data_IF_734702572649
#
_entry.id   IF_734702572649
#
_cell.length_a   1.000
_cell.length_b   1.000
_cell.length_c   1.000
_cell.angle_alpha   90.00
_cell.angle_beta   90.00
_cell.angle_gamma   90.00
#
_symmetry.space_group_name_H-M   'P 1'
#
loop_
_entity.id
_entity.type
_entity.pdbx_description
1 polymer ?
#
# COMPACT_ATOMS: atom_id res chain seq x y z
N UNK A 1 10.67 -58.87 42.37
CA UNK A 1 12.18 -59.15 42.49
C UNK A 1 12.99 -57.98 42.51
N UNK A 2 13.03 -56.98 43.30
CA UNK A 2 14.54 -56.23 43.97
C UNK A 2 14.62 -55.25 42.53
N UNK A 3 14.54 -53.73 43.22
CA UNK A 3 15.30 -53.19 44.19
C UNK A 3 16.27 -52.31 43.70
N UNK A 4 16.31 -51.03 43.90
CA UNK A 4 17.28 -50.25 44.28
C UNK A 4 16.39 -48.77 43.82
N UNK A 5 16.10 -48.30 44.80
CA UNK A 5 15.88 -47.04 45.37
C UNK A 5 17.63 -47.10 45.88
N UNK A 6 17.74 -45.04 45.84
CA UNK A 6 19.12 -44.21 46.42
C UNK A 6 19.94 -44.25 45.80
N UNK A 7 19.91 -42.09 45.84
CA UNK A 7 19.67 -41.90 47.05
C UNK A 7 19.81 -40.52 46.67
N UNK A 8 19.23 -39.13 47.53
CA UNK A 8 19.59 -38.17 48.08
C UNK A 8 20.29 -36.85 47.40
N UNK A 9 19.34 -35.79 47.51
CA UNK A 9 19.25 -34.87 48.32
C UNK A 9 20.45 -34.70 48.90
N UNK A 10 21.38 -33.05 48.92
CA UNK A 10 21.47 -31.83 49.46
C UNK A 10 22.33 -31.41 48.80
N UNK A 11 21.69 -29.54 48.40
CA UNK A 11 22.43 -28.98 49.60
C UNK A 11 21.58 -27.46 48.94
N UNK A 12 20.72 -27.03 49.99
CA UNK A 12 21.31 -25.98 50.85
C UNK A 12 21.31 -24.70 50.01
N UNK A 13 20.85 -23.64 50.23
CA UNK A 13 21.27 -22.10 50.57
C UNK A 13 22.42 -21.61 50.75
N UNK A 14 22.61 -20.77 49.63
CA UNK A 14 23.16 -19.86 50.47
C UNK A 14 22.76 -17.89 49.60
N UNK A 15 22.35 -17.40 51.13
CA UNK A 15 21.78 -16.02 51.17
C UNK A 15 22.57 -15.58 52.04
N UNK A 16 22.04 -13.76 51.41
CA UNK A 16 23.28 -12.85 52.12
C UNK A 16 24.51 -12.61 51.29
N UNK A 17 24.58 -11.30 50.53
CA UNK A 17 23.99 -10.28 51.17
C UNK A 17 25.40 -9.02 50.53
N UNK A 18 24.23 -8.25 49.70
CA UNK A 18 24.99 -7.06 49.37
C UNK A 18 23.95 -6.06 49.44
N UNK A 19 24.65 -5.06 50.57
CA UNK A 19 23.74 -4.02 50.64
C UNK A 19 23.49 -2.92 49.74
N UNK A 20 22.46 -2.23 49.63
CA UNK A 20 21.87 -1.08 49.41
C UNK A 20 23.40 0.00 49.23
N UNK A 21 23.74 0.62 47.91
CA UNK A 21 24.39 1.74 47.94
C UNK A 21 23.65 2.66 47.05
N UNK A 22 22.64 3.85 47.77
CA UNK A 22 21.75 4.38 46.99
C UNK A 22 22.30 5.47 46.57
N UNK A 23 23.16 5.86 45.45
CA UNK A 23 23.61 6.42 45.18
C UNK A 23 22.30 7.73 44.14
N UNK A 24 22.08 8.89 45.05
CA UNK A 24 21.52 10.00 44.77
C UNK A 24 22.31 10.41 43.38
N UNK A 25 21.62 10.23 41.93
CA UNK A 25 21.98 10.50 41.01
C UNK A 25 20.88 11.69 40.50
N UNK A 26 20.98 13.18 40.80
CA UNK A 26 19.45 14.22 40.78
C UNK A 26 19.48 14.36 39.68
N UNK A 27 18.01 14.24 39.61
CA UNK A 27 17.15 14.58 37.82
C UNK A 27 18.13 15.93 37.67
N UNK A 28 18.86 15.75 36.40
CA UNK A 28 18.34 16.73 35.77
C UNK A 28 17.53 17.06 34.80
N UNK A 29 16.90 18.12 34.90
CA UNK A 29 15.25 18.32 34.03
C UNK A 29 16.05 18.19 32.83
N UNK A 30 15.39 17.73 31.71
CA UNK A 30 15.35 17.92 30.18
C UNK A 30 15.74 19.43 29.75
N UNK A 31 16.29 19.34 28.89
CA UNK A 31 16.51 20.82 28.23
C UNK A 31 15.13 21.03 27.32
N UNK A 32 14.93 22.49 28.12
CA UNK A 32 13.63 22.77 27.52
C UNK A 32 14.11 23.12 25.66
N UNK A 33 12.72 22.92 24.94
CA UNK A 33 12.98 23.30 23.20
C UNK A 33 13.03 24.53 23.13
N UNK A 34 13.62 25.36 22.38
CA UNK A 34 13.90 26.02 21.89
C UNK A 34 12.79 26.95 21.54
N UNK A 35 12.12 28.19 22.01
CA UNK A 35 11.47 28.96 21.29
C UNK A 35 11.31 28.76 20.12
N UNK A 36 9.98 29.08 18.98
CA UNK A 36 10.17 29.45 17.90
C UNK A 36 10.44 30.88 17.44
N UNK A 37 10.97 31.13 16.67
CA UNK A 37 10.91 32.24 16.69
C UNK A 37 9.23 33.10 16.14
N UNK A 38 8.89 34.86 16.76
CA UNK A 38 8.27 34.87 17.01
C UNK A 38 7.08 35.46 15.34
N UNK A 39 5.98 34.99 15.46
CA UNK A 39 5.15 35.39 14.25
C UNK A 39 5.38 36.72 13.53
N UNK A 40 5.89 36.84 12.00
CA UNK A 40 5.64 37.62 11.31
C UNK A 40 4.26 38.26 11.31
N UNK A 41 4.52 39.62 11.88
CA UNK A 41 3.01 40.62 12.11
C UNK A 41 2.79 40.50 10.52
N UNK A 42 1.98 39.61 10.25
CA UNK A 42 1.08 40.28 8.52
C UNK A 42 0.36 41.31 9.01
N UNK A 43 0.97 42.19 7.92
CA UNK A 43 0.13 43.72 7.71
C UNK A 43 -1.08 44.07 7.37
N UNK A 44 -1.92 44.88 8.01
CA UNK A 44 -3.40 44.88 7.79
C UNK A 44 -3.92 44.72 6.65
N UNK A 45 -5.07 44.18 6.26
CA UNK A 45 -5.55 43.98 4.62
C UNK A 45 -6.17 44.98 4.54
N UNK A 46 -6.06 46.15 3.42
CA UNK A 46 -7.23 46.87 3.77
C UNK A 46 -8.73 47.02 3.08
N UNK A 47 -9.48 47.68 3.84
CA UNK A 47 -10.70 47.28 3.47
C UNK A 47 -11.78 47.55 2.04
N UNK A 48 -12.00 46.24 1.89
CA UNK A 48 -12.82 45.68 0.72
C UNK A 48 -14.02 47.36 0.06
N UNK A 49 -14.09 47.62 -0.91
CA UNK A 49 -14.46 48.76 -1.43
C UNK A 49 -16.27 48.17 -1.01
N UNK A 50 -17.24 49.09 -0.94
CA UNK A 50 -18.63 49.21 -0.98
C UNK A 50 -19.06 48.21 -2.18
N UNK A 51 -19.90 46.93 -2.34
CA UNK A 51 -20.44 46.48 -3.53
C UNK A 51 -21.70 47.77 -4.18
N UNK A 52 -21.75 48.43 -5.36
CA UNK A 52 -22.63 49.33 -6.22
C UNK A 52 -24.09 48.50 -5.04
N UNK A 53 -25.45 49.36 -5.44
CA UNK A 53 -26.58 49.03 -5.29
C UNK A 53 -27.11 48.13 -6.04
N UNK A 54 -27.87 47.09 -6.09
CA UNK A 54 -28.63 46.81 -6.94
C UNK A 54 -29.83 47.62 -7.95
N UNK A 55 -30.01 47.95 -9.15
CA UNK A 55 -30.91 48.82 -9.78
C UNK A 55 -30.88 47.96 -10.78
N UNK A 56 -32.45 47.72 -10.86
CA UNK A 56 -33.33 46.70 -11.75
C UNK A 56 -33.58 47.21 -13.23
N UNK A 57 -34.06 46.56 -14.03
CA UNK A 57 -34.45 46.46 -15.22
C UNK A 57 -33.66 47.19 -16.12
N UNK A 58 -33.26 45.81 -17.33
CA UNK A 58 -32.32 46.66 -18.53
C UNK A 58 -33.03 46.83 -19.53
N UNK A 59 -32.47 47.86 -19.73
CA UNK A 59 -33.49 48.44 -20.93
C UNK A 59 -32.78 47.66 -22.20
N UNK A 60 -33.21 47.61 -23.32
CA UNK A 60 -32.88 46.93 -24.60
C UNK A 60 -31.48 47.35 -25.30
N UNK A 61 -30.29 46.39 -25.30
CA UNK A 61 -29.20 46.66 -25.57
C UNK A 61 -29.21 47.47 -27.27
N UNK A 62 -29.04 48.31 -27.33
CA UNK A 62 -28.86 48.91 -29.15
C UNK A 62 -27.55 47.93 -29.55
N UNK A 63 -28.21 47.72 -30.88
CA UNK A 63 -27.28 46.75 -32.17
C UNK A 63 -26.34 47.41 -32.12
N UNK A 64 -25.38 46.49 -31.90
CA UNK A 64 -23.58 46.37 -32.16
C UNK A 64 -23.43 47.41 -33.56
N UNK A 65 -22.60 48.36 -33.41
CA UNK A 65 -22.65 48.77 -35.03
C UNK A 65 -21.12 47.41 -35.64
N UNK A 66 -21.79 47.45 -36.90
CA UNK A 66 -20.60 46.69 -37.35
C UNK A 66 -19.37 47.12 -37.17
N UNK A 67 -18.51 46.13 -36.95
CA UNK A 67 -16.89 46.41 -36.49
C UNK A 67 -16.69 46.43 -38.62
N UNK A 68 -15.32 47.51 -38.78
CA UNK A 68 -14.69 47.80 -39.97
C UNK A 68 -13.76 46.41 -40.32
N UNK A 69 -14.23 46.37 -42.00
CA UNK A 69 -13.01 45.34 -41.97
C UNK A 69 -11.99 45.03 -41.70
N UNK A 70 -11.18 44.15 -41.55
CA UNK A 70 -9.66 44.59 -41.01
C UNK A 70 -9.08 44.15 -42.16
N UNK A 71 -7.79 45.63 -42.50
CA UNK A 71 -6.98 45.76 -43.35
C UNK A 71 -6.33 43.91 -43.35
N UNK A 72 -5.88 43.40 -44.85
CA UNK A 72 -5.50 42.90 -44.61
C UNK A 72 -4.50 42.80 -44.51
N UNK A 73 -3.73 41.54 -44.02
CA UNK A 73 -2.40 41.12 -43.30
C UNK A 73 -1.07 41.11 -44.53
N UNK A 74 -0.04 42.13 -44.59
CA UNK A 74 0.72 41.48 -45.02
C UNK A 74 1.07 40.38 -45.53
N UNK A 75 1.39 39.77 -46.18
CA UNK A 75 2.01 38.82 -46.60
C UNK A 75 3.63 38.76 -46.09
N UNK A 76 4.00 37.84 -45.20
CA UNK A 76 4.46 36.99 -44.27
C UNK A 76 5.79 36.62 -45.16
N UNK A 77 6.93 37.06 -45.43
CA UNK A 77 8.10 36.85 -45.82
C UNK A 77 8.67 35.15 -45.92
N UNK A 78 8.90 34.69 -46.68
CA UNK A 78 9.01 33.16 -47.18
C UNK A 78 9.95 32.97 -45.90
N UNK A 79 9.89 31.94 -44.75
CA UNK A 79 10.79 31.56 -43.73
C UNK A 79 11.71 30.85 -44.83
N UNK A 80 13.06 31.27 -44.53
CA UNK A 80 14.55 30.57 -45.13
C UNK A 80 14.28 29.06 -44.97
N UNK A 81 14.74 28.33 -46.14
CA UNK A 81 14.61 26.98 -45.86
C UNK A 81 15.95 26.58 -44.19
N UNK A 82 15.32 25.86 -43.64
CA UNK A 82 16.21 25.40 -42.37
C UNK A 82 17.11 24.22 -43.11
N UNK A 83 18.24 24.72 -43.07
CA UNK A 83 19.43 23.90 -43.04
C UNK A 83 19.08 22.32 -42.84
N UNK A 84 19.16 21.61 -43.68
CA UNK A 84 19.32 20.13 -42.98
C UNK A 84 19.99 19.55 -41.96
N UNK A 85 19.66 19.06 -40.84
CA UNK A 85 20.01 19.04 -40.14
C UNK A 85 21.29 17.61 -40.39
N UNK A 86 22.41 17.64 -40.05
CA UNK A 86 23.30 16.55 -39.96
C UNK A 86 22.75 15.35 -39.39
N UNK A 87 22.59 14.30 -40.00
CA UNK A 87 22.01 13.34 -38.87
C UNK A 87 23.00 13.04 -38.05
N UNK A 88 22.29 13.00 -37.09
CA UNK A 88 22.80 12.55 -35.33
C UNK A 88 23.57 11.10 -35.74
N UNK A 89 24.73 10.98 -35.04
CA UNK A 89 25.28 10.05 -34.86
C UNK A 89 24.39 9.20 -33.57
N UNK A 90 23.94 8.00 -34.11
CA UNK A 90 23.02 7.07 -33.30
C UNK A 90 23.58 7.17 -32.36
N UNK A 91 22.32 7.60 -31.44
CA UNK A 91 22.67 7.43 -30.44
C UNK A 91 22.30 5.94 -29.66
N UNK A 92 23.30 5.65 -28.96
CA UNK A 92 23.44 4.53 -28.71
C UNK A 92 21.59 3.55 -28.22
N UNK A 93 21.43 2.65 -29.09
CA UNK A 93 20.14 1.93 -28.78
C UNK A 93 19.82 2.22 -27.12
N UNK A 94 18.56 3.09 -26.65
CA UNK A 94 18.15 3.58 -25.11
C UNK A 94 17.18 2.16 -25.34
N UNK A 95 18.39 1.03 -24.71
CA UNK A 95 17.85 -0.11 -24.31
C UNK A 95 16.40 -0.15 -24.16
N UNK A 96 15.81 -1.03 -24.81
CA UNK A 96 13.77 -1.14 -24.95
C UNK A 96 13.76 -1.91 -23.80
N UNK A 97 14.02 -1.73 -22.12
CA UNK A 97 13.01 -2.04 -21.20
C UNK A 97 12.38 -3.00 -21.51
N UNK A 98 12.39 -4.02 -21.91
CA UNK A 98 11.26 -5.19 -22.23
C UNK A 98 10.56 -5.19 -21.40
N UNK A 99 8.86 -4.91 -21.76
CA UNK A 99 7.87 -4.95 -20.71
C UNK A 99 7.40 -6.55 -19.94
N UNK A 100 7.29 -6.38 -18.95
CA UNK A 100 6.76 -7.45 -18.24
C UNK A 100 5.37 -7.65 -18.43
N UNK A 101 4.51 -8.36 -18.10
CA UNK A 101 2.94 -8.37 -17.78
C UNK A 101 2.89 -9.75 -17.24
N UNK A 102 2.23 -9.84 -16.08
CA UNK A 102 1.80 -10.81 -15.33
C UNK A 102 0.16 -10.28 -14.80
N UNK A 103 -0.73 -11.62 -15.31
CA UNK A 103 -1.86 -11.96 -15.10
C UNK A 103 -2.34 -13.35 -14.73
N UNK A 104 -3.32 -13.18 -14.07
CA UNK A 104 -4.37 -14.49 -13.58
C UNK A 104 -5.32 -14.17 -13.63
N UNK A 105 -6.03 -15.25 -14.50
CA UNK A 105 -7.03 -16.03 -15.14
C UNK A 105 -8.21 -15.64 -13.56
N UNK A 106 -8.27 -16.45 -12.63
CA UNK A 106 -9.07 -16.07 -11.47
C UNK A 106 -8.57 -14.93 -10.94
N UNK A 107 -9.67 -14.24 -10.05
CA UNK A 107 -10.09 -13.51 -9.02
C UNK A 107 -9.60 -13.74 -7.49
N UNK A 108 -9.47 -15.25 -7.43
CA UNK A 108 -9.19 -16.28 -6.50
C UNK A 108 -7.51 -16.53 -5.88
N UNK A 109 -7.17 -16.28 -5.28
CA UNK A 109 -5.72 -16.35 -4.85
C UNK A 109 -5.02 -17.27 -5.84
N UNK A 110 -3.91 -17.45 -6.27
CA UNK A 110 -3.24 -18.32 -6.95
C UNK A 110 -2.48 -19.49 -6.36
N UNK A 111 -2.93 -20.65 -6.66
CA UNK A 111 -2.82 -21.90 -5.79
C UNK A 111 -1.36 -22.65 -6.59
N UNK A 112 -0.99 -22.68 -7.89
CA UNK A 112 0.19 -22.80 -8.25
C UNK A 112 0.52 -22.31 -9.24
N UNK A 113 1.93 -22.62 -9.47
CA UNK A 113 2.66 -21.72 -10.48
C UNK A 113 1.87 -21.77 -11.86
N UNK A 114 1.10 -22.71 -12.66
CA UNK A 114 0.65 -22.92 -13.73
C UNK A 114 -0.76 -21.64 -13.57
N UNK A 115 -0.66 -21.46 -12.47
CA UNK A 115 -1.89 -20.30 -12.78
C UNK A 115 -1.56 -19.07 -13.36
N UNK A 116 -0.37 -18.41 -13.13
CA UNK A 116 0.12 -16.99 -13.50
C UNK A 116 0.65 -17.33 -15.15
N UNK A 117 0.28 -16.57 -15.83
CA UNK A 117 0.61 -16.24 -17.03
C UNK A 117 1.49 -15.07 -16.88
N UNK A 118 2.49 -15.48 -17.60
CA UNK A 118 3.39 -13.93 -17.56
C UNK A 118 4.53 -13.74 -19.03
N UNK A 119 4.31 -12.95 -19.64
CA UNK A 119 4.68 -12.70 -20.55
C UNK A 119 5.64 -11.64 -20.67
N UNK A 120 6.74 -11.60 -21.54
CA UNK A 120 7.78 -10.83 -21.81
C UNK A 120 7.69 -10.09 -23.53
N UNK A 121 7.48 -8.51 -23.49
CA UNK A 121 6.75 -8.25 -24.90
C UNK A 121 5.45 -9.07 -25.27
N UNK A 122 5.73 -9.32 -26.33
CA UNK A 122 4.46 -10.67 -26.60
C UNK A 122 4.72 -12.16 -26.86
N UNK A 123 5.48 -12.38 -25.74
CA UNK A 123 6.22 -13.82 -26.03
C UNK A 123 5.95 -14.39 -24.42
N UNK A 124 5.09 -15.76 -24.60
CA UNK A 124 5.24 -16.20 -23.23
C UNK A 124 6.22 -16.61 -22.63
N UNK A 125 6.63 -16.36 -21.29
CA UNK A 125 7.63 -16.94 -20.19
C UNK A 125 7.58 -18.39 -20.36
N UNK A 126 8.74 -19.11 -20.43
CA UNK A 126 9.08 -20.31 -19.63
C UNK A 126 9.19 -20.38 -18.13
N UNK A 127 8.00 -21.01 -17.82
CA UNK A 127 8.55 -21.48 -16.61
C UNK A 127 8.73 -22.82 -16.09
N UNK A 128 9.24 -22.65 -14.45
CA UNK A 128 10.15 -23.78 -13.90
C UNK A 128 9.77 -23.16 -12.19
N UNK A 129 9.20 -24.24 -11.37
CA UNK A 129 9.27 -24.02 -9.80
C UNK A 129 10.47 -24.71 -9.19
N UNK A 130 10.39 -24.14 -7.88
CA UNK A 130 10.97 -24.58 -7.24
C UNK A 130 10.72 -24.51 -5.36
N UNK A 131 10.57 -25.75 -4.98
CA UNK A 131 9.80 -25.49 -3.38
C UNK A 131 10.54 -25.95 -2.33
N UNK A 132 10.76 -24.74 -1.45
CA UNK A 132 11.44 -25.41 0.42
C UNK A 132 9.91 -25.48 1.59
N UNK A 133 10.76 -26.22 1.94
CA UNK A 133 9.62 -26.16 3.26
C UNK A 133 10.40 -26.04 4.20
N UNK A 134 10.00 -24.78 5.60
CA UNK A 134 10.63 -24.91 6.49
C UNK A 134 9.33 -24.45 7.76
N UNK A 135 10.08 -25.27 8.99
CA UNK A 135 8.71 -24.96 10.34
C UNK A 135 8.85 -23.93 10.73
N UNK A 136 7.71 -23.89 11.26
CA UNK A 136 7.22 -22.59 12.22
C UNK A 136 8.34 -22.20 13.90
N UNK A 137 9.23 -23.62 14.49
CA UNK A 137 10.35 -23.34 15.42
C UNK A 137 11.22 -23.18 14.39
N UNK A 138 11.59 -23.42 13.26
CA UNK A 138 12.72 -22.65 12.42
C UNK A 138 12.71 -21.63 12.14
N UNK A 139 11.35 -20.88 12.04
CA UNK A 139 11.24 -19.83 11.53
C UNK A 139 10.28 -18.94 12.38
N UNK A 140 9.99 -18.27 13.50
CA UNK A 140 9.10 -18.19 14.38
C UNK A 140 8.61 -16.59 13.93
N UNK A 141 9.74 -16.14 12.75
CA UNK A 141 9.41 -14.90 11.45
C UNK A 141 9.95 -15.07 10.38
N UNK A 142 8.77 -15.14 9.40
CA UNK A 142 9.08 -15.28 8.05
C UNK A 142 9.32 -13.63 7.33
N UNK A 143 10.94 -13.36 6.77
CA UNK A 143 11.02 -12.26 6.54
C UNK A 143 10.98 -13.02 4.66
N UNK A 144 10.28 -11.62 4.13
CA UNK A 144 10.21 -12.51 2.59
C UNK A 144 10.83 -11.01 1.69
N UNK A 145 11.83 -11.45 0.95
CA UNK A 145 12.38 -9.99 0.31
C UNK A 145 12.72 -10.92 -1.31
N UNK A 146 11.74 -10.95 -2.20
CA UNK A 146 12.15 -11.18 -3.30
C UNK A 146 13.09 -10.66 -4.16
N UNK A 147 13.68 -10.67 -5.46
CA UNK A 147 14.06 -9.90 -6.61
C UNK A 147 13.52 -8.78 -7.02
N UNK A 148 14.14 -7.76 -7.28
CA UNK A 148 13.30 -6.35 -7.42
C UNK A 148 11.74 -6.19 -8.42
N UNK A 149 12.22 -7.07 -9.12
CA UNK A 149 10.50 -7.19 -9.92
C UNK A 149 10.04 -8.67 -9.30
N UNK A 150 9.90 -9.28 -8.24
CA UNK A 150 9.02 -10.28 -7.85
C UNK A 150 8.20 -9.84 -7.23
N UNK A 151 7.04 -10.88 -7.35
CA UNK A 151 5.53 -10.88 -6.49
C UNK A 151 6.06 -11.82 -5.75
N UNK A 152 4.93 -11.55 -4.39
CA UNK A 152 4.56 -12.01 -3.42
C UNK A 152 3.12 -12.57 -2.83
N UNK A 153 2.75 -13.57 -2.76
CA UNK A 153 1.53 -14.09 -2.29
C UNK A 153 1.28 -15.10 -0.96
N UNK A 154 0.84 -14.90 -0.01
CA UNK A 154 0.33 -15.53 1.59
C UNK A 154 -0.81 -15.83 1.66
N UNK A 155 -0.58 -17.46 1.52
CA UNK A 155 -2.12 -17.85 1.96
C UNK A 155 -2.18 -18.84 3.29
N UNK A 156 -2.70 -18.28 4.27
CA UNK A 156 -3.17 -19.00 5.21
C UNK A 156 -3.46 -20.53 5.51
N UNK A 157 -2.80 -21.19 6.47
CA UNK A 157 -3.57 -22.41 6.35
C UNK A 157 -3.34 -23.48 7.37
N UNK A 158 -3.36 -24.52 7.86
CA UNK A 158 -3.84 -25.14 9.45
C UNK A 158 -2.42 -26.14 9.40
N UNK A 159 -1.39 -26.07 9.43
CA UNK A 159 -0.29 -26.31 9.37
C UNK A 159 1.02 -25.93 9.83
N UNK A 160 1.90 -26.54 10.72
CA UNK A 160 3.09 -26.01 11.80
C UNK A 160 4.10 -25.27 10.70
N UNK A 161 4.07 -25.39 9.41
CA UNK A 161 5.16 -25.13 8.41
C UNK A 161 4.98 -24.18 7.56
N UNK A 162 6.23 -23.72 6.79
CA UNK A 162 6.13 -23.11 5.88
C UNK A 162 6.26 -23.83 4.56
N UNK A 163 5.34 -23.78 3.61
CA UNK A 163 6.38 -24.00 2.36
C UNK A 163 5.76 -22.70 1.52
N UNK A 164 7.47 -22.60 0.74
CA UNK A 164 7.30 -21.72 -0.01
C UNK A 164 7.91 -21.86 -1.54
N UNK A 165 7.36 -21.52 -2.87
CA UNK A 165 7.34 -21.99 -3.83
C UNK A 165 7.81 -20.48 -4.45
N UNK A 166 9.02 -20.72 -5.39
CA UNK A 166 9.30 -20.04 -6.26
C UNK A 166 9.08 -20.53 -7.82
N UNK A 167 7.93 -19.55 -8.34
CA UNK A 167 7.75 -19.74 -10.03
C UNK A 167 8.32 -18.74 -10.28
N UNK A 168 9.48 -19.11 -11.26
CA UNK A 168 10.49 -18.67 -12.08
C UNK A 168 10.25 -18.53 -13.14
N UNK A 169 10.01 -17.48 -14.35
CA UNK A 169 9.95 -16.97 -15.58
C UNK A 169 10.63 -16.69 -16.09
N UNK A 170 11.24 -16.96 -17.44
CA UNK A 170 12.31 -16.39 -18.35
C UNK A 170 11.81 -15.93 -19.95
N UNK A 171 12.06 -15.51 -20.11
CA UNK A 171 11.81 -14.99 -21.50
C UNK A 171 12.91 -16.00 -22.45
N UNK A 172 11.74 -16.80 -23.21
CA UNK A 172 12.21 -17.74 -24.17
C UNK A 172 12.93 -17.13 -25.93
N UNK A 173 13.59 -15.59 -25.46
CA UNK A 173 14.73 -15.65 -26.63
C UNK A 173 15.67 -16.56 -27.19
N UNK A 174 15.65 -17.21 -28.18
CA UNK A 174 16.78 -17.68 -28.90
C UNK A 174 16.91 -18.84 -28.44
N UNK A 175 16.09 -19.41 -27.83
CA UNK A 175 16.26 -20.84 -26.68
C UNK A 175 16.82 -20.76 -25.45
N UNK A 176 16.88 -19.07 -24.86
CA UNK A 176 17.69 -18.79 -23.95
C UNK A 176 17.24 -19.13 -22.59
N UNK A 177 15.67 -19.09 -22.06
CA UNK A 177 15.09 -19.36 -21.39
C UNK A 177 15.82 -20.51 -20.22
N UNK A 178 16.27 -21.55 -20.66
CA UNK A 178 16.70 -22.83 -19.84
C UNK A 178 17.54 -21.99 -19.01
N UNK A 179 18.76 -21.19 -19.65
CA UNK A 179 19.86 -21.15 -18.76
C UNK A 179 19.65 -19.88 -18.00
N UNK A 180 18.54 -19.64 -18.00
CA UNK A 180 17.67 -18.17 -17.36
C UNK A 180 17.48 -18.17 -16.26
N UNK A 181 16.82 -19.51 -16.18
CA UNK A 181 16.10 -20.50 -14.98
C UNK A 181 17.26 -21.15 -14.56
N UNK A 182 18.51 -21.93 -14.69
CA UNK A 182 19.16 -22.22 -13.92
C UNK A 182 20.19 -21.47 -13.09
N UNK A 183 20.00 -19.82 -13.66
CA UNK A 183 20.54 -19.17 -12.87
C UNK A 183 19.66 -18.46 -11.35
N UNK A 184 18.53 -18.64 -11.81
CA UNK A 184 17.41 -18.04 -10.58
C UNK A 184 17.66 -19.07 -9.04
N UNK A 185 17.78 -18.28 -8.41
CA UNK A 185 17.99 -19.10 -7.09
C UNK A 185 16.58 -19.10 -6.25
N UNK A 186 16.40 -19.78 -5.44
CA UNK A 186 15.41 -19.63 -3.67
C UNK A 186 16.07 -20.00 -2.84
N UNK A 187 16.68 -18.79 -2.20
CA UNK A 187 17.23 -19.12 -0.54
C UNK A 187 16.15 -18.50 0.43
N UNK A 188 16.24 -19.82 1.37
CA UNK A 188 15.75 -20.10 2.65
C UNK A 188 15.95 -20.61 4.02
N UNK A 189 16.81 -19.35 4.88
CA UNK A 189 17.42 -19.53 5.40
C UNK A 189 17.21 -18.56 7.03
N UNK A 190 17.32 -19.34 7.90
CA UNK A 190 16.89 -18.69 9.33
C UNK A 190 15.75 -18.00 9.29
N UNK A 191 14.49 -18.24 8.44
CA UNK A 191 12.91 -17.37 8.23
C UNK A 191 13.36 -16.09 7.29
N UNK A 192 14.61 -15.92 6.81
CA UNK A 192 14.70 -15.17 5.51
C UNK A 192 14.24 -16.27 3.96
N UNK A 193 13.49 -15.73 3.70
CA UNK A 193 13.64 -15.85 1.83
C UNK A 193 13.63 -15.01 0.98
N UNK A 194 14.31 -15.15 0.27
CA UNK A 194 15.01 -14.50 -1.07
C UNK A 194 14.90 -15.28 -1.95
N UNK A 195 15.04 -14.36 -3.14
CA UNK A 195 15.36 -14.91 -4.91
C UNK A 195 16.05 -13.78 -5.63
N UNK A 196 17.30 -14.64 -6.24
CA UNK A 196 18.26 -14.04 -6.75
C UNK A 196 18.35 -14.49 -8.39
N UNK A 197 19.16 -13.78 -9.48
CA UNK A 197 19.07 -14.65 -10.96
C UNK A 197 20.10 -13.85 -11.48
N UNK A 198 20.13 -13.83 -12.50
CA UNK A 198 20.93 -12.99 -14.05
C UNK A 198 21.28 -11.47 -13.46
N UNK A 199 21.80 -10.67 -13.71
CA UNK A 199 22.38 -9.08 -13.65
C UNK A 199 21.46 -8.82 -14.61
N UNK A 200 21.20 -9.17 -15.44
CA UNK A 200 20.08 -8.58 -16.49
C UNK A 200 18.46 -9.08 -16.29
N UNK A 201 17.78 -7.80 -15.55
CA UNK A 201 16.50 -8.18 -14.61
C UNK A 201 15.61 -8.22 -16.00
N UNK A 202 15.77 -7.71 -17.11
CA UNK A 202 14.62 -7.14 -18.29
C UNK A 202 14.22 -8.66 -19.02
N UNK A 203 15.18 -9.99 -18.44
CA UNK A 203 13.88 -11.29 -19.65
C UNK A 203 14.05 -12.38 -18.27
N UNK A 204 14.09 -12.13 -17.09
CA UNK A 204 13.63 -12.65 -16.05
C UNK A 204 12.76 -12.24 -15.04
N UNK A 205 11.70 -12.77 -14.50
CA UNK A 205 10.70 -12.82 -12.73
C UNK A 205 10.91 -13.58 -12.25
N UNK A 206 10.08 -13.28 -10.97
CA UNK A 206 9.89 -14.21 -10.26
C UNK A 206 8.54 -14.09 -8.69
N UNK A 207 7.64 -15.11 -9.13
CA UNK A 207 6.72 -14.79 -8.20
C UNK A 207 6.98 -15.91 -6.68
N UNK A 208 6.46 -15.70 -5.58
CA UNK A 208 6.69 -16.21 -4.50
C UNK A 208 5.46 -17.01 -4.04
N UNK A 209 5.03 -18.17 -4.19
CA UNK A 209 3.80 -18.77 -3.58
C UNK A 209 3.89 -18.99 -1.96
N UNK A 210 3.63 -18.31 -0.83
CA UNK A 210 3.67 -19.20 0.07
C UNK A 210 2.52 -19.26 1.12
N UNK A 211 2.47 -20.66 1.46
CA UNK A 211 1.48 -20.94 2.32
C UNK A 211 2.20 -20.89 3.72
N UNK A 212 1.20 -20.29 4.67
CA UNK A 212 1.92 -20.08 6.40
C UNK A 212 0.92 -20.00 7.30
N UNK A 213 1.51 -21.00 8.35
CA UNK A 213 0.55 -21.22 9.75
C UNK A 213 -0.38 -19.85 9.78
N UNK A 214 -1.56 -19.92 9.63
CA UNK A 214 -2.38 -18.67 10.43
C UNK A 214 -1.43 -17.93 10.93
N UNK A 215 -1.77 -17.90 12.45
CA UNK A 215 -1.24 -17.34 13.50
C UNK A 215 0.72 -17.52 12.95
N UNK A 216 0.90 -16.47 11.95
CA UNK A 216 2.57 -16.19 11.98
C UNK A 216 2.80 -14.58 12.27
N UNK A 217 4.08 -14.79 12.50
CA UNK A 217 4.79 -13.18 12.06
C UNK A 217 5.20 -13.35 10.46
N UNK A 218 4.44 -12.14 10.24
CA UNK A 218 5.24 -12.50 8.50
C UNK A 218 5.51 -10.76 8.48
N UNK A 219 6.77 -10.72 8.01
CA UNK A 219 7.70 -9.37 7.46
C UNK A 219 7.73 -9.72 5.75
N UNK A 220 7.12 -8.99 5.07
CA UNK A 220 7.10 -8.62 3.21
C UNK A 220 7.31 -7.39 3.34
N UNK A 221 8.77 -7.69 1.88
CA UNK A 221 9.04 -6.36 1.69
C UNK A 221 8.87 -6.72 0.21
N UNK A 222 8.81 -5.63 -1.20
CA UNK A 222 8.41 -5.90 -2.72
C UNK A 222 9.02 -4.39 -3.11
N UNK A 223 10.07 -4.50 -4.09
CA UNK A 223 9.95 -3.21 -4.84
C UNK A 223 9.01 -3.27 -5.65
N UNK A 224 8.92 -3.47 -7.41
CA UNK A 224 8.14 -3.65 -8.47
C UNK A 224 7.50 -4.51 -8.12
N UNK A 225 6.61 -5.33 -7.56
CA UNK A 225 6.01 -6.18 -7.56
C UNK A 225 4.85 -6.12 -6.37
N UNK A 226 3.36 -7.10 -6.97
CA UNK A 226 2.30 -7.19 -6.52
C UNK A 226 2.46 -8.03 -4.73
N UNK A 227 1.51 -7.34 -3.83
CA UNK A 227 2.20 -8.34 -2.45
C UNK A 227 0.41 -8.51 -2.27
N UNK A 228 0.14 -10.12 -2.22
CA UNK A 228 -0.48 -10.50 -1.67
C UNK A 228 -1.14 -11.33 -0.12
N UNK A 229 -1.91 -11.21 0.72
CA UNK A 229 -2.22 -11.94 1.75
C UNK A 229 -3.91 -12.58 2.14
N UNK A 230 -3.47 -13.42 2.19
CA UNK A 230 -4.90 -14.48 2.50
C UNK A 230 -5.22 -15.29 4.00
N UNK A 231 -6.95 -14.68 4.59
CA UNK A 231 -6.51 -15.70 5.62
C UNK A 231 -5.50 -15.87 6.48
N UNK A 232 -4.67 -14.80 6.74
CA UNK A 232 -3.66 -14.94 7.97
C UNK A 232 -4.22 -14.30 9.78
N UNK A 233 -3.80 -14.69 10.46
CA UNK A 233 -4.26 -14.20 11.78
C UNK A 233 -3.25 -14.32 12.60
N UNK A 234 -2.64 -13.12 12.41
CA UNK A 234 -1.29 -13.04 13.54
C UNK A 234 -0.57 -11.21 13.38
N UNK A 235 0.62 -11.48 13.26
CA UNK A 235 1.19 -10.47 12.60
C UNK A 235 2.28 -9.72 11.32
N UNK A 236 1.43 -9.06 10.79
CA UNK A 236 1.96 -8.34 9.53
C UNK A 236 2.84 -7.70 9.69
N UNK A 237 4.08 -7.36 9.04
CA UNK A 237 4.57 -5.56 8.58
C UNK A 237 4.41 -6.40 6.45
N UNK A 238 3.92 -5.28 6.01
CA UNK A 238 4.41 -5.36 4.52
C UNK A 238 4.69 -3.86 4.18
N UNK A 239 5.94 -3.85 3.12
CA UNK A 239 5.96 -2.50 2.27
C UNK A 239 6.08 -3.17 1.28
N UNK A 240 5.58 -2.19 -0.21
CA UNK A 240 5.74 -1.96 -1.05
C UNK A 240 6.24 -0.50 -1.82
N UNK A 241 7.21 -0.80 -2.45
CA UNK A 241 7.35 0.69 -3.18
C UNK A 241 6.69 0.84 -4.38
N UNK A 242 6.69 -0.15 -5.17
CA UNK A 242 6.02 0.11 -6.46
C UNK A 242 4.85 -1.30 -6.88
N UNK A 243 4.23 -1.25 -6.45
CA UNK A 243 3.13 -2.19 -6.58
C UNK A 243 1.69 -2.54 -5.86
N UNK A 244 0.62 -3.27 -6.26
CA UNK A 244 -0.36 -3.55 -5.19
C UNK A 244 -0.02 -3.95 -4.18
N UNK A 245 -0.94 -3.54 -3.03
CA UNK A 245 -0.94 -4.63 -1.55
C UNK A 245 -2.52 -4.93 -1.87
N UNK A 246 -2.55 -6.45 -1.43
CA UNK A 246 -3.90 -7.10 -1.43
C UNK A 246 -4.26 -7.53 -0.15
N UNK A 247 -4.55 -7.15 0.93
CA UNK A 247 -5.04 -7.84 2.09
C UNK A 247 -6.53 -8.52 2.19
N UNK A 248 -6.68 -10.19 2.28
CA UNK A 248 -8.33 -9.99 2.45
C UNK A 248 -8.27 -11.49 3.43
N UNK A 249 -9.14 -11.23 4.70
CA UNK A 249 -9.50 -12.09 5.33
C UNK A 249 -8.56 -12.06 6.30
N UNK A 250 -8.09 -10.79 6.62
CA UNK A 250 -6.97 -10.98 7.68
C UNK A 250 -7.38 -10.59 9.01
N UNK A 251 -6.97 -10.89 10.19
CA UNK A 251 -6.85 -10.94 11.90
C UNK A 251 -5.80 -10.85 12.40
N UNK A 252 -5.59 -9.81 13.20
CA UNK A 252 -4.37 -9.27 13.97
C UNK A 252 -4.02 -8.26 13.47
N UNK A 253 -2.30 -7.65 13.74
CA UNK A 253 -2.03 -6.96 14.17
C UNK A 253 -1.07 -6.37 12.40
N UNK A 254 -1.71 -5.46 12.03
CA UNK A 254 -0.92 -5.46 10.37
C UNK A 254 -0.77 -4.08 10.33
N UNK A 255 1.01 -3.97 9.60
CA UNK A 255 1.36 -2.28 9.99
C UNK A 255 2.05 -2.73 7.79
N UNK A 256 1.06 -1.36 7.01
CA UNK A 256 1.10 -1.96 5.86
C UNK A 256 1.54 -0.42 5.08
N UNK A 257 2.52 -0.45 4.29
CA UNK A 257 2.95 0.89 3.62
C UNK A 257 2.89 0.69 2.06
N UNK A 258 2.75 1.20 1.77
CA UNK A 258 3.08 1.66 0.42
C UNK A 258 3.34 2.79 -0.32
N UNK A 259 4.85 3.05 -1.48
CA UNK A 259 5.12 3.92 -1.46
C UNK A 259 4.26 4.50 -2.63
N UNK A 260 3.93 3.82 -3.74
CA UNK A 260 3.59 3.75 -5.39
C UNK A 260 2.55 2.74 -5.59
N UNK A 261 1.65 2.56 -5.16
CA UNK A 261 0.33 2.01 -5.83
C UNK A 261 -0.78 1.60 -4.66
N UNK A 262 -1.78 0.60 -5.47
CA UNK A 262 -3.26 1.02 -4.21
C UNK A 262 -2.88 -0.58 -3.66
N UNK A 263 -3.51 0.10 -2.67
CA UNK A 263 -3.86 -0.80 -0.56
C UNK A 263 -5.53 -0.93 -1.10
N UNK A 264 -5.44 -2.57 -1.12
CA UNK A 264 -7.05 -3.26 -0.93
C UNK A 264 -6.87 -4.01 0.34
N UNK A 265 -8.13 -3.32 1.01
CA UNK A 265 -7.59 -4.55 1.93
C UNK A 265 -9.53 -4.62 2.33
N UNK A 266 -10.20 -6.20 2.17
CA UNK A 266 -11.46 -6.81 2.41
C UNK A 266 -11.62 -7.93 3.55
N UNK A 267 -11.93 -6.89 5.02
CA UNK A 267 -11.75 -7.99 6.11
C UNK A 267 -12.96 -7.45 6.89
N UNK A 268 -13.02 -7.97 8.31
CA UNK A 268 -14.01 -7.76 9.34
C UNK A 268 -13.51 -7.23 10.58
N UNK A 269 -12.18 -7.65 10.62
CA UNK A 269 -11.12 -8.06 12.49
C UNK A 269 -9.92 -7.47 11.91
N UNK A 270 -9.49 -7.25 12.99
CA UNK A 270 -8.16 -6.81 13.45
C UNK A 270 -7.56 -4.99 14.14
N UNK A 271 -6.24 -5.13 13.92
CA UNK A 271 -5.52 -3.96 14.23
C UNK A 271 -4.84 -3.91 13.27
N UNK A 272 -5.00 -2.66 12.20
CA UNK A 272 -5.03 -2.88 11.18
C UNK A 272 -4.37 -1.31 11.35
N UNK A 273 -3.01 -0.94 10.16
CA UNK A 273 -2.31 1.01 9.88
C UNK A 273 -1.61 0.60 8.37
N UNK A 274 -2.07 1.40 7.82
CA UNK A 274 -2.16 1.38 6.21
C UNK A 274 -1.72 2.90 5.72
N UNK A 275 -0.69 3.05 5.63
CA UNK A 275 -0.18 4.11 5.08
C UNK A 275 0.09 3.86 3.61
N UNK A 276 -0.18 4.56 2.26
CA UNK A 276 0.59 5.29 0.83
C UNK A 276 1.02 6.98 0.99
N UNK A 277 1.41 6.85 0.07
CA UNK A 277 2.34 7.92 -0.45
C UNK A 277 1.54 8.42 -1.28
N UNK A 278 1.66 7.55 -2.76
CA UNK A 278 0.81 7.80 -3.96
C UNK A 278 0.05 6.74 -4.45
N UNK A 279 -1.12 6.49 -3.81
CA UNK A 279 -2.11 5.50 -4.69
C UNK A 279 -3.22 5.42 -3.85
N UNK A 280 -4.20 4.68 -4.60
CA UNK A 280 -5.61 4.84 -3.77
C UNK A 280 -5.59 3.99 -2.83
N UNK A 281 -6.65 4.09 -1.64
CA UNK A 281 -6.81 3.09 -0.51
C UNK A 281 -8.58 2.38 -0.63
N UNK A 282 -8.64 1.10 -0.92
CA UNK A 282 -9.76 0.84 -0.71
C UNK A 282 -10.09 -0.42 0.09
N UNK A 283 -11.41 0.32 0.81
CA UNK A 283 -11.03 -0.62 1.95
C UNK A 283 -12.43 -1.05 2.21
N UNK A 284 -12.74 -2.63 2.42
CA UNK A 284 -13.99 -3.43 1.76
C UNK A 284 -14.48 -3.99 3.28
N UNK A 285 -15.33 -3.60 4.05
CA UNK A 285 -15.76 -4.00 4.88
C UNK A 285 -16.66 -5.02 4.74
N UNK A 286 -16.73 -6.18 5.65
CA UNK A 286 -17.13 -7.39 5.57
C UNK A 286 -18.36 -7.81 7.09
N UNK A 287 -18.87 -8.34 6.86
CA UNK A 287 -19.84 -9.08 8.19
C UNK A 287 -20.32 -6.87 9.13
N UNK A 288 -21.23 -7.37 9.87
CA UNK A 288 -21.88 -6.25 10.40
C UNK A 288 -21.14 -5.45 11.43
N UNK A 289 -20.29 -5.86 12.12
CA UNK A 289 -19.38 -5.29 12.75
C UNK A 289 -17.62 -5.18 12.43
N UNK A 290 -16.88 -4.68 13.10
CA UNK A 290 -15.08 -4.89 13.07
C UNK A 290 -14.87 -5.40 14.50
N UNK A 291 -14.04 -6.48 14.34
CA UNK A 291 -13.40 -7.20 15.52
C UNK A 291 -12.21 -6.78 15.99
N UNK A 292 -12.11 -6.66 17.41
CA UNK A 292 -10.69 -6.36 17.35
C UNK A 292 -10.19 -4.57 17.56
N UNK A 293 -9.40 -3.62 17.16
CA UNK A 293 -8.95 -2.77 17.87
C UNK A 293 -9.17 -1.64 17.19
N UNK A 294 -9.25 -2.15 16.21
CA UNK A 294 -9.89 -1.18 14.94
C UNK A 294 -8.97 -1.12 13.43
N UNK A 295 -9.36 0.28 13.16
CA UNK A 295 -8.65 0.13 11.15
C UNK A 295 -8.24 1.68 10.88
N UNK A 296 -6.96 1.89 11.02
CA UNK A 296 -6.45 2.91 10.77
C UNK A 296 -5.81 3.40 9.30
N UNK A 297 -6.43 4.01 8.29
CA UNK A 297 -5.63 3.92 6.98
C UNK A 297 -5.65 5.88 5.83
N UNK A 298 -4.40 6.17 6.15
CA UNK A 298 -3.86 7.50 5.86
C UNK A 298 -3.06 7.10 4.28
N UNK A 299 -3.56 8.41 3.70
CA UNK A 299 -3.35 8.26 2.02
C UNK A 299 -2.51 9.87 1.87
N UNK A 300 -1.45 9.74 1.35
CA UNK A 300 -0.84 11.52 0.91
C UNK A 300 -1.52 11.89 -0.41
N UNK A 301 -1.47 11.02 -1.41
CA UNK A 301 -2.38 11.39 -2.47
C UNK A 301 -2.77 10.61 -2.93
N UNK A 302 -3.91 10.35 -3.37
CA UNK A 302 -4.71 9.10 -3.30
C UNK A 302 -6.35 9.10 -3.00
N UNK A 303 -7.14 9.08 -4.28
CA UNK A 303 -8.63 8.79 -3.57
C UNK A 303 -8.89 7.64 -2.54
N UNK A 304 -9.62 7.41 -1.90
CA UNK A 304 -10.18 6.74 -0.67
C UNK A 304 -11.40 5.96 -0.96
N UNK A 305 -11.37 4.88 -0.70
CA UNK A 305 -12.64 4.03 -1.07
C UNK A 305 -12.84 3.14 0.57
N UNK A 306 -14.14 3.80 0.86
CA UNK A 306 -14.98 2.94 2.03
C UNK A 306 -15.96 2.43 1.28
N UNK A 307 -16.41 0.68 1.36
CA UNK A 307 -17.15 -0.15 1.12
C UNK A 307 -17.53 -0.45 1.98
N UNK A 308 -19.28 -0.35 2.74
CA UNK A 308 -20.08 -0.51 3.93
C UNK A 308 -21.07 -1.48 3.70
N UNK A 309 -21.45 -2.40 4.16
CA UNK A 309 -22.63 -3.23 4.01
C UNK A 309 -23.72 -2.62 4.58
N UNK A 310 -24.84 -2.31 4.11
CA UNK A 310 -26.04 -1.57 4.43
C UNK A 310 -26.34 -1.71 5.78
N UNK A 311 -26.17 -3.16 6.98
CA UNK A 311 -26.48 -3.59 7.61
C UNK A 311 -25.53 -3.27 9.42
N UNK A 312 -24.21 -2.63 9.17
CA UNK A 312 -23.25 -2.51 9.73
C UNK A 312 -23.13 -1.41 10.68
N UNK A 313 -22.73 -1.84 12.42
CA UNK A 313 -22.69 -1.19 13.11
C UNK A 313 -21.59 -0.69 13.80
N UNK A 314 -20.50 -1.18 13.60
CA UNK A 314 -19.12 -0.06 13.88
C UNK A 314 -19.32 1.03 13.62
N UNK A 315 -18.67 2.05 14.59
CA UNK A 315 -18.32 3.30 14.24
C UNK A 315 -17.11 3.70 12.92
N UNK A 316 -17.06 4.52 12.12
CA UNK A 316 -16.28 5.11 11.55
C UNK A 316 -15.96 6.56 11.24
N UNK A 317 -15.10 6.59 10.99
CA UNK A 317 -15.20 8.13 10.57
C UNK A 317 -13.78 7.90 9.28
N UNK A 318 -14.40 8.63 8.35
CA UNK A 318 -13.29 9.30 6.94
C UNK A 318 -13.64 10.82 6.98
N UNK A 319 -12.14 11.02 6.43
CA UNK A 319 -11.56 12.73 6.43
C UNK A 319 -10.73 13.07 4.90
N UNK A 320 -11.53 14.25 4.43
CA UNK A 320 -10.61 14.55 3.33
C UNK A 320 -9.88 15.81 3.92
N UNK A 321 -8.83 16.15 3.02
CA UNK A 321 -8.24 17.66 3.34
C UNK A 321 -8.09 18.37 2.43
N UNK A 322 -7.68 19.39 2.07
CA UNK A 322 -7.36 20.12 1.02
C UNK A 322 -8.66 20.33 -0.40
N UNK A 323 -9.89 20.57 0.56
CA UNK A 323 -11.00 20.95 -0.60
C UNK A 323 -11.30 19.74 -1.37
N UNK A 324 -10.65 18.74 -0.75
CA UNK A 324 -11.07 17.09 -2.21
C UNK A 324 -12.12 16.91 -2.15
N UNK A 325 -12.77 16.45 -3.07
CA UNK A 325 -14.66 16.13 -3.31
C UNK A 325 -14.63 14.85 -2.11
N UNK A 326 -15.82 14.56 -1.70
CA UNK A 326 -16.37 13.70 -0.89
C UNK A 326 -17.90 13.65 -1.07
N UNK A 327 -17.78 11.97 -1.01
CA UNK A 327 -19.23 11.57 -1.59
C UNK A 327 -19.63 10.29 -0.90
N UNK A 328 -20.67 10.40 -0.53
CA UNK A 328 -21.23 9.43 0.64
C UNK A 328 -22.41 8.30 -0.63
N UNK A 329 -22.44 7.44 -0.71
CA UNK A 329 -23.94 7.01 -1.25
C UNK A 329 -24.58 5.71 -0.73
N UNK A 330 -23.94 4.83 0.22
CA UNK A 330 -24.12 4.02 1.22
C UNK A 330 -25.62 4.28 1.96
N UNK A 331 -26.36 3.22 1.83
CA UNK A 331 -27.51 3.71 3.05
C UNK A 331 -26.85 4.39 4.43
N UNK A 332 -26.64 3.85 4.76
CA UNK A 332 -25.73 4.16 5.65
C UNK A 332 -25.24 5.96 6.26
N UNK A 333 -25.28 6.32 4.93
CA UNK A 333 -24.95 7.99 5.04
C UNK A 333 -26.30 8.79 5.35
N UNK A 334 -27.59 8.19 5.51
CA UNK A 334 -28.46 8.89 5.84
C UNK A 334 -28.37 8.93 7.55
N UNK A 335 -27.87 8.17 8.30
CA UNK A 335 -27.89 8.28 9.54
C UNK A 335 -26.66 9.05 10.39
N UNK A 336 -25.32 9.02 9.62
CA UNK A 336 -23.97 9.43 9.75
C UNK A 336 -23.97 11.11 9.39
N UNK A 337 -22.94 11.55 10.39
CA UNK A 337 -23.36 12.78 10.91
C UNK A 337 -22.07 13.48 9.33
N UNK A 338 -22.15 14.42 8.94
CA UNK A 338 -21.37 14.85 8.16
C UNK A 338 -21.02 16.79 7.95
N UNK A 339 -19.77 16.88 8.54
CA UNK A 339 -18.96 18.05 8.54
C UNK A 339 -18.24 18.94 7.96
N UNK A 340 -18.55 19.67 7.34
CA UNK A 340 -17.81 20.39 6.21
C UNK A 340 -17.34 21.83 6.39
N UNK A 341 -16.20 22.48 6.80
CA UNK A 341 -15.54 23.04 7.08
C UNK A 341 -14.21 23.86 5.76
N UNK A 342 -14.07 24.95 5.77
CA UNK A 342 -13.22 25.40 4.62
C UNK A 342 -12.27 24.57 4.29
N UNK A 343 -11.43 23.55 4.68
CA UNK A 343 -10.61 22.64 4.46
C UNK A 343 -10.84 21.12 4.85
N UNK A 344 -11.48 20.99 5.43
CA UNK A 344 -11.68 19.59 6.21
C UNK A 344 -13.01 19.15 5.76
N UNK A 345 -13.68 17.66 5.35
CA UNK A 345 -14.75 16.75 5.29
C UNK A 345 -14.77 15.75 5.52
N UNK A 346 -15.76 15.63 6.50
CA UNK A 346 -15.56 14.42 7.43
C UNK A 346 -17.05 14.12 7.34
N UNK A 347 -17.20 12.65 7.63
CA UNK A 347 -18.68 12.08 7.49
C UNK A 347 -17.97 10.98 8.79
N UNK A 348 -19.27 10.96 9.86
CA UNK A 348 -19.09 9.93 10.82
C UNK A 348 -20.00 9.21 11.12
N UNK A 349 -20.27 8.06 11.56
CA UNK A 349 -21.25 6.88 12.18
C UNK A 349 -20.89 6.66 13.42
N UNK A 350 -21.63 6.11 13.86
CA UNK A 350 -21.84 5.54 15.37
C UNK A 350 -21.15 6.50 16.18
N UNK A 351 -20.79 6.24 17.73
CA UNK A 351 -20.11 6.57 18.59
C UNK A 351 -18.27 6.98 18.23
N UNK A 352 -17.89 7.83 19.30
CA UNK A 352 -16.54 8.17 19.34
C UNK A 352 -15.98 7.64 20.60
N UNK A 353 -14.42 7.39 20.21
CA UNK A 353 -13.46 7.34 19.22
C UNK A 353 -13.77 6.39 17.91
N UNK A 354 -13.94 6.93 16.74
CA UNK A 354 -14.16 5.50 16.10
C UNK A 354 -13.29 4.54 15.89
N UNK A 355 -13.75 3.18 15.43
CA UNK A 355 -13.11 2.04 15.02
C UNK A 355 -12.29 2.19 13.45
N UNK A 356 -12.91 2.69 12.71
CA UNK A 356 -12.22 2.81 11.74
C UNK A 356 -11.99 4.24 11.00
N UNK A 357 -10.98 4.25 11.04
CA UNK A 357 -10.18 5.91 10.88
C UNK A 357 -9.56 5.95 9.32
N UNK A 358 -10.09 7.03 8.45
CA UNK A 358 -9.74 7.01 7.05
C UNK A 358 -9.31 9.04 6.35
N UNK A 359 -8.18 9.10 6.08
CA UNK A 359 -7.98 9.80 6.03
C UNK A 359 -7.59 10.63 4.54
N UNK A 360 -7.73 11.18 3.60
CA UNK A 360 -6.78 11.66 2.83
C UNK A 360 -6.71 12.97 2.65
N UNK A 361 -5.34 13.68 2.20
CA UNK A 361 -4.54 14.67 2.38
C UNK A 361 -4.94 15.35 1.08
N UNK A 362 -4.72 14.73 -0.42
CA UNK A 362 -5.05 15.05 -1.34
C UNK A 362 -5.49 14.24 -2.37
N UNK A 363 -6.87 14.07 -2.82
CA UNK A 363 -7.69 12.94 -3.09
C UNK A 363 -9.12 12.53 -2.91
N UNK A 364 -10.52 12.45 -3.83
CA UNK A 364 -11.44 12.06 -3.49
C UNK A 364 -11.82 11.02 -2.60
N UNK A 365 -12.83 11.14 -1.64
CA UNK A 365 -13.44 10.38 -0.64
C UNK A 365 -14.47 9.61 -1.26
N UNK A 366 -15.09 8.70 -0.88
CA UNK A 366 -15.91 7.72 -1.65
C UNK A 366 -16.92 7.15 -0.47
N UNK A 367 -17.65 7.15 0.41
CA UNK A 367 -17.98 6.28 1.16
C UNK A 367 -19.88 4.93 0.19
N UNK A 368 -19.54 3.99 -0.22
CA UNK A 368 -20.62 3.43 -0.81
C UNK A 368 -20.80 2.21 -0.20
N UNK A 369 -22.41 1.35 -0.55
CA UNK A 369 -22.57 0.32 -0.26
C UNK A 369 -21.61 -0.71 -0.66
N UNK A 370 -21.15 -1.83 0.25
CA UNK A 370 -20.28 -3.02 -0.12
C UNK A 370 -21.10 -3.78 -1.01
N UNK A 371 -20.80 -4.20 -2.26
CA UNK A 371 -21.58 -5.28 -3.37
C UNK A 371 -21.52 -6.25 -2.40
N UNK A 372 -22.49 -7.13 -2.34
CA UNK A 372 -22.86 -8.70 -2.14
C UNK A 372 -22.03 -9.52 -3.06
N UNK A 373 -20.79 -9.94 -2.60
CA UNK A 373 -20.26 -11.16 -3.58
C UNK A 373 -21.09 -12.11 -3.00
N UNK A 374 -21.65 -12.56 -4.23
CA UNK A 374 -22.79 -14.26 -4.32
C UNK A 374 -21.70 -15.29 -4.53
#
# INVERSE_FOLDING_TARGET
MKSFLRSCLLTVAIVFGFCALVALAGAQDPPTPPIPPASAVVPPVPPLSPSPPFYGATPAEPAAPSMPAMPAMPSMPAVPAVPAIPAEPGWPDWDHRRSVSMSNDRHEPVTDCSDLHVRFDDSEAVMQSEERTVTKAEAPTLRVRPHANGGVQVQGWDKDTYSVTSCKFAANYDGGAQRLLAQMTLSVKNGEVSTSGPSDDSDWTNYLLIRAPKASVIDLETANGPLSLYGVDGKLTAHATNGPITLRDFSGDADVRATNGPITITGSSGNVRIHTENGPISINLKGTTWTGTGLTADAQNGPLTLSVPSDYKSSFSVESRNYSPMSCHASICEKAQKTWDDNNRRIEFGGSPAMIRLSTVNGPVSVQSAHEEM
#
